data_IF_589091727207
#
_entry.id   IF_589091727207
#
_cell.length_a   1.000
_cell.length_b   1.000
_cell.length_c   1.000
_cell.angle_alpha   90.00
_cell.angle_beta   90.00
_cell.angle_gamma   90.00
#
_symmetry.space_group_name_H-M   'P 1'
#
loop_
_entity.id
_entity.type
_entity.pdbx_description
1 polymer ?
#
# COMPACT_ATOMS: atom_id res chain seq x y z
N UNK A 1 52.11 25.17 -19.68
CA UNK A 1 53.42 24.75 -19.14
C UNK A 1 52.75 23.20 -18.62
N UNK A 2 53.56 22.01 -18.91
CA UNK A 2 53.50 20.73 -18.11
C UNK A 2 51.48 19.76 -18.70
N UNK A 3 50.94 19.12 -19.25
CA UNK A 3 51.72 17.98 -19.88
C UNK A 3 52.54 16.73 -18.83
N UNK A 4 51.94 15.91 -18.97
CA UNK A 4 52.35 14.14 -18.19
C UNK A 4 50.97 13.81 -17.19
N UNK A 5 51.07 12.47 -16.73
CA UNK A 5 51.37 11.17 -16.92
C UNK A 5 49.91 10.50 -17.83
N UNK A 6 50.54 9.79 -18.97
CA UNK A 6 50.01 8.98 -19.42
C UNK A 6 49.81 7.63 -19.37
N UNK A 7 48.80 6.49 -19.77
CA UNK A 7 48.81 5.42 -20.15
C UNK A 7 49.93 4.07 -19.62
N UNK A 8 48.54 3.15 -18.86
CA UNK A 8 48.94 1.62 -19.26
C UNK A 8 48.34 0.90 -19.86
N UNK A 9 48.88 1.33 -21.12
CA UNK A 9 48.33 0.27 -22.79
C UNK A 9 48.13 -1.11 -22.24
N UNK A 10 47.23 -1.62 -22.48
CA UNK A 10 47.08 -2.00 -23.97
C UNK A 10 47.85 -3.33 -24.08
N UNK A 11 47.46 -4.94 -24.15
CA UNK A 11 47.84 -5.71 -25.07
C UNK A 11 46.85 -6.92 -24.32
N UNK A 12 46.68 -7.79 -24.96
CA UNK A 12 46.46 -8.28 -26.25
C UNK A 12 45.03 -8.33 -27.49
N UNK A 13 45.03 -7.24 -27.93
CA UNK A 13 45.31 -7.87 -29.57
C UNK A 13 44.65 -9.12 -30.61
N UNK A 14 43.90 -8.81 -31.37
CA UNK A 14 43.29 -9.71 -32.74
C UNK A 14 42.66 -10.75 -32.46
N UNK A 15 41.82 -11.11 -32.57
CA UNK A 15 41.15 -11.52 -34.15
C UNK A 15 39.60 -11.15 -35.17
N UNK A 16 39.92 -10.96 -36.37
CA UNK A 16 39.08 -10.59 -36.82
C UNK A 16 38.84 -10.87 -38.33
N UNK A 17 37.42 -11.29 -38.46
CA UNK A 17 36.93 -12.02 -39.82
C UNK A 17 35.31 -11.10 -39.99
N UNK A 18 34.84 -10.76 -41.07
CA UNK A 18 33.66 -10.06 -41.38
C UNK A 18 32.56 -10.85 -41.34
N UNK A 19 31.39 -10.74 -40.88
CA UNK A 19 30.16 -11.57 -41.65
C UNK A 19 29.36 -10.70 -41.60
N UNK A 20 28.88 -10.44 -42.26
CA UNK A 20 27.14 -9.02 -42.69
C UNK A 20 26.51 -10.24 -42.07
N UNK A 21 26.14 -9.41 -40.63
CA UNK A 21 24.66 -10.07 -40.32
C UNK A 21 23.71 -8.84 -39.56
N UNK A 22 22.69 -8.37 -40.83
CA UNK A 22 21.54 -7.52 -39.60
C UNK A 22 20.70 -7.88 -38.25
N UNK A 23 20.98 -7.28 -37.34
CA UNK A 23 20.15 -7.71 -36.73
C UNK A 23 19.88 -6.64 -35.91
N UNK A 24 18.79 -6.29 -36.28
CA UNK A 24 17.38 -4.96 -35.35
C UNK A 24 18.15 -5.32 -34.06
N UNK A 25 18.93 -4.31 -33.08
CA UNK A 25 18.75 -4.10 -31.65
C UNK A 25 17.00 -3.56 -31.45
N UNK A 26 16.33 -3.86 -31.90
CA UNK A 26 14.85 -3.60 -31.46
C UNK A 26 15.10 -3.04 -29.95
N UNK A 27 15.28 -1.73 -30.12
CA UNK A 27 14.68 -0.73 -28.58
C UNK A 27 13.83 -1.77 -28.18
N UNK A 28 13.61 -2.56 -26.96
CA UNK A 28 12.85 -2.72 -25.63
C UNK A 28 11.92 -1.75 -25.46
N UNK A 29 10.77 -1.48 -26.05
CA UNK A 29 9.43 -0.38 -25.61
C UNK A 29 9.16 -1.26 -24.44
N UNK A 30 9.70 -0.61 -23.26
CA UNK A 30 9.15 -1.05 -22.23
C UNK A 30 7.54 -0.77 -22.35
N UNK A 31 6.85 -1.50 -21.73
CA UNK A 31 5.67 -0.85 -21.73
C UNK A 31 5.57 -0.26 -20.69
N UNK A 32 5.25 1.00 -21.35
CA UNK A 32 5.05 2.15 -20.25
C UNK A 32 3.26 1.72 -19.47
N UNK A 33 3.53 1.58 -18.49
CA UNK A 33 2.13 1.55 -17.87
C UNK A 33 1.69 2.79 -16.66
N UNK A 34 0.77 3.29 -17.07
CA UNK A 34 0.44 4.80 -16.76
C UNK A 34 -0.89 5.13 -15.82
N UNK A 35 -0.20 5.80 -13.91
CA UNK A 35 -1.31 5.59 -13.15
C UNK A 35 -2.76 6.55 -13.80
N UNK A 36 -3.85 5.89 -13.57
CA UNK A 36 -4.92 6.62 -13.94
C UNK A 36 -5.37 7.89 -13.26
N UNK A 37 -4.67 8.18 -12.23
CA UNK A 37 -5.07 8.74 -10.71
C UNK A 37 -6.19 8.86 -10.25
N UNK A 38 -6.85 7.34 -10.22
CA UNK A 38 -8.06 6.92 -9.39
C UNK A 38 -7.65 6.07 -8.58
N UNK A 39 -8.56 6.57 -7.31
CA UNK A 39 -8.27 5.63 -6.06
C UNK A 39 -9.73 5.58 -5.59
N UNK A 40 -9.82 4.21 -5.73
CA UNK A 40 -10.90 3.72 -4.33
C UNK A 40 -10.27 2.48 -3.57
N UNK A 41 -11.03 3.08 -2.52
CA UNK A 41 -10.73 2.88 -0.89
C UNK A 41 -11.78 1.59 -0.30
N UNK A 42 -11.28 0.47 -0.10
CA UNK A 42 -11.83 -0.38 0.48
C UNK A 42 -12.49 -0.37 1.70
N UNK A 43 -13.16 -0.07 1.52
CA UNK A 43 -14.18 -0.02 3.36
C UNK A 43 -13.87 -0.82 4.17
N UNK A 44 -14.09 -2.05 3.90
CA UNK A 44 -14.25 -3.49 4.08
C UNK A 44 -12.37 -3.58 4.79
N UNK A 45 -11.65 -2.61 4.81
CA UNK A 45 -10.50 -3.14 5.05
C UNK A 45 -9.99 -2.03 6.72
N UNK A 46 -11.13 -1.31 6.96
CA UNK A 46 -10.61 -0.51 7.91
C UNK A 46 -10.34 -1.34 9.58
N UNK A 47 -8.80 -0.88 9.35
CA UNK A 47 -7.79 -1.29 10.96
C UNK A 47 -8.19 -0.52 11.56
N UNK A 48 -8.09 -0.37 12.74
CA UNK A 48 -7.75 0.84 13.95
C UNK A 48 -6.96 -0.40 15.41
N UNK A 49 -5.43 0.55 15.07
CA UNK A 49 -4.66 0.37 16.27
C UNK A 49 -4.12 1.15 17.55
N UNK A 50 -3.79 0.64 18.30
CA UNK A 50 -3.55 1.46 19.14
C UNK A 50 -2.48 0.92 20.40
N UNK A 51 -2.03 1.54 21.38
CA UNK A 51 -1.33 0.72 22.25
C UNK A 51 -2.21 0.65 23.48
N UNK A 52 -2.76 -0.83 23.92
CA UNK A 52 -3.22 -1.27 25.28
C UNK A 52 -2.11 -1.67 26.54
N UNK A 53 -2.65 -1.50 27.92
CA UNK A 53 -1.71 -1.95 28.61
C UNK A 53 -1.23 -3.12 28.67
N UNK A 54 -1.62 -4.39 27.84
CA UNK A 54 -1.03 -5.38 27.62
C UNK A 54 -0.05 -5.57 26.14
N UNK A 55 0.13 -4.16 25.38
CA UNK A 55 0.43 -4.76 23.93
C UNK A 55 -0.48 -3.72 22.95
N UNK A 56 0.25 -3.91 21.98
CA UNK A 56 -0.55 -3.48 21.11
C UNK A 56 -1.81 -3.84 20.26
N UNK A 57 -3.00 -3.24 20.49
CA UNK A 57 -4.19 -4.15 19.98
C UNK A 57 -4.49 -3.82 18.58
N UNK A 58 -4.51 -4.65 17.73
CA UNK A 58 -5.13 -4.76 16.09
C UNK A 58 -6.60 -5.13 16.51
N UNK A 59 -7.37 -3.58 15.53
CA UNK A 59 -9.09 -4.02 15.49
C UNK A 59 -8.59 -4.14 14.00
N UNK A 60 -9.42 -5.23 12.71
CA UNK A 60 -9.63 -4.93 11.70
C UNK A 60 -11.05 -5.43 11.36
N UNK A 61 -11.44 -5.58 10.03
CA UNK A 61 -12.43 -5.38 9.45
C UNK A 61 -13.89 -5.09 10.18
N UNK A 62 -13.40 -3.20 10.49
CA UNK A 62 -14.42 -2.91 11.21
C UNK A 62 -15.07 -1.70 10.33
N UNK A 63 -16.69 -2.06 10.11
CA UNK A 63 -17.66 -1.01 9.51
C UNK A 63 -17.59 0.57 10.30
N UNK A 64 -17.65 1.24 9.45
CA UNK A 64 -18.07 2.57 9.98
C UNK A 64 -19.32 2.69 11.30
N UNK A 65 -20.19 1.87 11.14
CA UNK A 65 -21.80 1.19 11.71
C UNK A 65 -20.62 0.92 13.32
N UNK A 66 -19.77 0.23 13.06
CA UNK A 66 -19.12 -0.64 14.21
C UNK A 66 -18.01 0.30 14.58
N UNK A 67 -17.61 0.88 14.43
CA UNK A 67 -16.19 2.00 14.73
C UNK A 67 -16.85 2.86 15.78
N UNK A 68 -17.85 3.20 15.94
CA UNK A 68 -18.57 3.99 16.57
C UNK A 68 -18.91 3.12 17.89
N UNK A 69 -19.42 2.46 17.58
CA UNK A 69 -19.92 1.25 18.96
C UNK A 69 -18.02 1.63 19.68
N UNK A 70 -17.60 0.70 18.75
CA UNK A 70 -15.97 0.41 19.55
C UNK A 70 -15.06 1.83 20.37
N UNK A 71 -15.08 2.77 19.58
CA UNK A 71 -14.60 3.78 20.23
C UNK A 71 -15.46 4.67 21.15
N UNK A 72 -16.83 4.35 21.60
CA UNK A 72 -17.28 4.12 22.84
C UNK A 72 -16.93 3.51 24.08
N UNK A 73 -17.15 2.41 23.71
CA UNK A 73 -16.39 1.15 24.39
C UNK A 73 -15.07 1.58 25.27
N UNK A 74 -14.20 1.91 23.98
CA UNK A 74 -12.28 2.22 24.69
C UNK A 74 -12.48 3.69 25.54
N UNK A 75 -13.29 4.04 25.14
CA UNK A 75 -13.83 5.70 25.86
C UNK A 75 -14.42 5.78 27.38
N UNK A 76 -15.08 4.67 27.64
CA UNK A 76 -15.86 4.10 28.68
C UNK A 76 -15.44 2.87 29.42
N UNK A 77 -14.17 2.90 28.92
CA UNK A 77 -12.98 1.56 29.60
C UNK A 77 -12.57 1.60 30.72
N UNK A 78 -12.71 1.21 31.77
CA UNK A 78 -11.94 1.44 32.67
C UNK A 78 -10.24 1.20 32.55
N UNK A 79 -9.77 2.36 33.11
CA UNK A 79 -8.39 2.31 33.03
C UNK A 79 -7.39 1.02 34.00
N UNK A 80 -8.09 0.31 34.45
CA UNK A 80 -6.85 -0.66 35.36
C UNK A 80 -7.36 -1.72 34.13
N UNK A 81 -8.58 -1.93 32.77
CA UNK A 81 -8.28 -3.02 32.13
C UNK A 81 -7.09 -3.13 31.15
N UNK A 82 -6.63 -4.17 31.22
CA UNK A 82 -5.55 -4.81 30.24
C UNK A 82 -6.12 -4.07 29.00
N UNK A 83 -7.18 -4.13 28.36
CA UNK A 83 -7.63 -3.42 27.05
C UNK A 83 -7.18 -2.15 26.86
N UNK A 84 -7.77 -1.38 27.91
CA UNK A 84 -7.72 0.05 28.02
C UNK A 84 -5.89 0.33 27.50
N UNK A 85 -6.09 2.03 26.74
CA UNK A 85 -5.05 2.70 26.52
C UNK A 85 -3.97 2.58 27.35
N UNK A 86 -2.80 2.16 26.93
CA UNK A 86 -1.59 2.83 27.88
C UNK A 86 -1.04 3.67 28.07
N UNK A 87 -0.82 4.50 28.92
CA UNK A 87 0.02 5.78 29.31
C UNK A 87 1.49 5.38 29.55
N UNK A 88 2.26 5.57 28.97
CA UNK A 88 3.57 4.74 28.84
C UNK A 88 4.27 6.49 28.85
N UNK A 89 5.22 6.13 29.70
CA UNK A 89 6.06 7.36 30.43
C UNK A 89 4.97 9.49 29.74
N UNK A 90 4.40 8.75 30.81
CA UNK A 90 3.40 10.15 30.90
C UNK A 90 2.79 10.45 29.47
N UNK A 91 2.78 9.73 28.52
CA UNK A 91 2.50 9.78 26.96
C UNK A 91 1.36 8.69 26.71
N UNK A 92 0.54 8.94 25.92
CA UNK A 92 -0.60 8.17 25.95
C UNK A 92 -0.32 8.14 24.37
N UNK A 93 -0.28 6.80 23.77
CA UNK A 93 -0.34 6.26 22.04
C UNK A 93 -1.40 6.56 21.39
N UNK A 94 -1.31 6.75 20.08
CA UNK A 94 -2.28 7.74 19.21
C UNK A 94 -3.11 6.44 19.50
N UNK A 95 -4.25 6.41 18.73
CA UNK A 95 -5.04 5.96 18.09
C UNK A 95 -4.78 5.97 16.58
N UNK A 96 -4.80 4.97 15.53
CA UNK A 96 -4.43 4.92 14.19
C UNK A 96 -6.01 3.87 13.48
N UNK A 97 -6.39 4.80 12.99
CA UNK A 97 -7.31 3.97 11.74
C UNK A 97 -6.88 4.19 10.62
N UNK A 98 -6.82 2.99 9.90
CA UNK A 98 -6.29 2.83 8.45
C UNK A 98 -7.23 2.08 7.53
N UNK A 99 -7.45 2.62 6.45
CA UNK A 99 -7.46 2.19 5.40
C UNK A 99 -6.41 1.65 3.94
N UNK A 100 -7.12 0.41 3.46
CA UNK A 100 -6.54 0.53 1.89
C UNK A 100 -7.10 0.74 0.80
N UNK A 101 -6.46 0.93 -0.48
CA UNK A 101 -7.18 1.10 -1.53
C UNK A 101 -6.80 0.50 -2.81
N UNK A 102 -7.44 1.01 -3.76
CA UNK A 102 -6.85 -0.06 -5.42
C UNK A 102 -6.91 1.36 -6.16
N UNK A 103 -5.72 0.93 -6.76
CA UNK A 103 -5.69 1.93 -8.23
C UNK A 103 -5.43 1.45 -9.82
N UNK A 104 -6.03 2.10 -10.64
CA UNK A 104 -5.21 1.56 -11.97
C UNK A 104 -4.43 2.08 -12.77
N UNK A 105 -3.53 1.46 -13.11
CA UNK A 105 -2.55 1.52 -14.23
C UNK A 105 -3.01 1.04 -15.68
N UNK A 106 -3.07 2.19 -16.77
CA UNK A 106 -3.79 1.71 -18.27
C UNK A 106 -2.39 1.35 -18.96
N UNK A 107 -2.37 0.42 -19.95
CA UNK A 107 -1.29 0.41 -20.87
C UNK A 107 -1.73 0.03 -21.99
N UNK A 108 -2.04 0.90 -23.28
CA UNK A 108 -3.12 0.40 -24.27
C UNK A 108 -4.48 0.39 -23.82
N UNK A 109 -5.07 -1.00 -24.25
CA UNK A 109 -6.56 -1.75 -23.95
C UNK A 109 -6.22 -2.65 -22.38
N UNK A 110 -4.76 -2.92 -22.00
CA UNK A 110 -4.63 -3.21 -20.78
C UNK A 110 -4.94 -2.32 -19.48
N UNK A 111 -5.56 -2.90 -18.51
CA UNK A 111 -5.78 -2.14 -17.44
C UNK A 111 -5.27 -3.46 -16.36
N UNK A 112 -4.42 -2.66 -15.16
CA UNK A 112 -4.00 -3.44 -13.84
C UNK A 112 -4.36 -2.93 -12.46
N UNK A 113 -4.77 -3.71 -11.56
CA UNK A 113 -5.13 -3.15 -10.53
C UNK A 113 -3.60 -3.48 -9.56
N UNK A 114 -3.40 -2.07 -8.44
CA UNK A 114 -2.65 -1.88 -7.27
C UNK A 114 -2.97 -1.74 -5.92
N UNK A 115 -2.59 -2.62 -5.39
CA UNK A 115 -3.24 -2.25 -3.81
C UNK A 115 -2.36 -1.15 -3.06
N UNK A 116 -2.85 -0.32 -2.65
CA UNK A 116 -2.03 0.81 -1.51
C UNK A 116 -2.71 0.48 -0.41
N UNK A 117 -1.79 -0.21 0.35
CA UNK A 117 -1.68 -0.58 1.69
C UNK A 117 -1.50 0.88 3.01
N UNK A 118 -2.10 0.71 3.56
CA UNK A 118 -2.73 2.39 4.57
C UNK A 118 -3.28 3.12 3.49
N UNK A 119 -3.90 3.52 2.60
CA UNK A 119 -4.10 4.27 1.46
C UNK A 119 -4.83 5.83 2.35
N UNK A 120 -5.41 5.29 3.41
CA UNK A 120 -5.89 6.50 4.37
C UNK A 120 -5.66 6.63 5.25
N UNK A 121 -5.23 7.37 6.39
CA UNK A 121 -4.96 7.26 8.01
C UNK A 121 -5.41 8.16 8.45
N UNK A 122 -6.40 7.87 10.13
CA UNK A 122 -6.35 9.00 10.48
C UNK A 122 -6.16 8.52 11.59
N UNK A 123 -5.22 9.62 12.43
CA UNK A 123 -4.14 9.43 13.64
C UNK A 123 -5.30 10.34 15.05
N UNK A 124 -4.80 10.05 16.13
CA UNK A 124 -5.37 11.08 17.18
C UNK A 124 -4.70 10.75 18.38
N UNK A 125 -4.74 11.32 19.45
CA UNK A 125 -4.52 11.43 20.95
C UNK A 125 -5.45 10.94 21.97
N UNK A 126 -6.82 10.87 21.37
CA UNK A 126 -8.26 10.49 21.75
C UNK A 126 -9.30 9.80 21.03
N UNK A 127 -9.86 8.51 21.51
CA UNK A 127 -10.57 8.07 20.80
C UNK A 127 -11.87 8.66 20.07
N UNK A 128 -11.91 9.95 20.20
CA UNK A 128 -13.31 10.76 19.61
C UNK A 128 -12.58 11.20 18.41
N UNK A 129 -11.49 11.04 17.78
CA UNK A 129 -10.70 11.55 16.91
C UNK A 129 -11.37 13.25 16.45
N UNK A 130 -11.66 14.11 17.40
CA UNK A 130 -12.32 14.96 17.17
C UNK A 130 -10.92 16.44 16.58
N UNK A 131 -9.75 15.89 17.09
CA UNK A 131 -8.65 16.76 16.61
C UNK A 131 -7.88 15.82 15.86
N UNK A 132 -8.29 14.93 14.97
CA UNK A 132 -6.72 13.98 14.25
C UNK A 132 -6.31 14.27 13.15
N UNK A 133 -5.66 14.04 12.61
CA UNK A 133 -4.77 14.44 11.63
C UNK A 133 -5.39 12.78 10.12
N UNK A 134 -5.01 13.80 9.49
CA UNK A 134 -5.81 12.68 8.48
C UNK A 134 -4.70 12.27 7.61
N UNK A 135 -4.36 11.60 6.56
CA UNK A 135 -3.23 10.88 5.89
C UNK A 135 -3.65 10.44 4.48
N UNK A 136 -3.57 10.59 3.39
CA UNK A 136 -3.94 10.01 2.57
C UNK A 136 -2.91 9.81 1.05
N UNK A 137 -2.57 8.62 0.84
CA UNK A 137 -1.66 8.10 0.55
C UNK A 137 -1.82 8.17 -1.40
N UNK A 138 -1.11 8.34 -2.23
CA UNK A 138 -1.17 8.43 -3.67
C UNK A 138 -0.08 7.05 -3.69
N UNK A 139 -0.11 6.08 -4.98
CA UNK A 139 0.47 5.18 -5.32
C UNK A 139 2.16 5.72 -6.01
N UNK A 140 1.85 6.57 -6.50
CA UNK A 140 3.27 7.52 -7.38
C UNK A 140 4.28 7.39 -5.61
N UNK A 141 4.44 6.96 -4.42
CA UNK A 141 5.24 6.44 -3.55
C UNK A 141 5.44 4.78 -3.50
N UNK A 142 4.36 3.89 -3.97
CA UNK A 142 4.67 2.65 -3.91
C UNK A 142 5.56 2.33 -4.82
N UNK A 143 6.10 3.48 -5.96
CA UNK A 143 7.42 2.91 -6.82
C UNK A 143 8.39 3.10 -5.51
N UNK A 144 9.43 1.96 -5.63
CA UNK A 144 10.28 1.52 -4.96
C UNK A 144 10.48 0.93 -3.71
N UNK A 145 10.13 -0.33 -3.92
CA UNK A 145 10.79 -1.10 -3.17
C UNK A 145 12.20 -1.79 -3.96
N UNK A 146 12.10 -1.11 -5.24
CA UNK A 146 13.53 -1.45 -6.33
C UNK A 146 15.12 -0.80 -5.39
N UNK A 147 15.82 -1.69 -4.69
CA UNK A 147 16.37 -1.13 -4.37
C UNK A 147 17.88 -0.55 -4.84
N UNK A 148 17.98 -0.21 -6.29
CA UNK A 148 18.48 -0.03 -7.41
C UNK A 148 17.66 1.72 -8.15
N UNK A 149 16.59 1.65 -8.09
CA UNK A 149 16.34 3.08 -8.28
C UNK A 149 16.49 4.61 -7.28
N UNK A 150 17.69 4.98 -7.66
CA UNK A 150 17.83 6.36 -6.50
C UNK A 150 16.34 6.91 -6.92
N UNK A 151 15.54 7.42 -5.91
CA UNK A 151 14.71 8.51 -5.89
C UNK A 151 15.10 10.37 -6.10
N UNK A 152 14.98 10.54 -6.82
CA UNK A 152 15.27 11.61 -7.00
C UNK A 152 14.81 13.11 -6.32
N UNK A 153 14.56 13.57 -5.43
CA UNK A 153 13.68 14.59 -4.79
C UNK A 153 12.59 14.87 -5.21
N UNK A 154 11.73 14.54 -4.64
CA UNK A 154 9.92 14.40 -5.12
C UNK A 154 9.96 15.84 -3.72
N UNK A 155 9.64 16.87 -3.81
CA UNK A 155 8.92 16.95 -2.09
C UNK A 155 7.73 16.25 -2.07
N UNK A 156 6.96 15.49 -1.61
CA UNK A 156 6.16 14.48 -1.05
C UNK A 156 4.89 14.12 -2.40
N UNK A 157 5.42 13.80 -3.20
CA UNK A 157 4.28 13.95 -4.11
C UNK A 157 3.78 12.70 -4.05
N UNK A 158 1.91 13.21 -3.79
CA UNK A 158 0.99 11.86 -3.87
C UNK A 158 0.83 12.01 -2.18
N UNK A 159 1.37 12.70 -1.12
CA UNK A 159 1.11 12.49 0.31
C UNK A 159 0.00 13.91 0.61
N UNK A 160 -1.21 13.83 0.94
CA UNK A 160 -2.14 14.54 1.11
C UNK A 160 -2.24 14.52 2.70
N UNK A 161 -1.94 15.64 3.71
CA UNK A 161 -1.97 15.87 5.20
C UNK A 161 -3.03 16.83 5.71
N UNK A 162 -4.08 16.07 6.32
CA UNK A 162 -4.96 17.13 6.57
C UNK A 162 -5.02 17.24 8.14
N UNK A 163 -5.04 18.53 9.28
CA UNK A 163 -5.02 18.55 10.36
C UNK A 163 -6.19 18.80 11.27
N UNK A 164 -6.57 18.72 12.38
CA UNK A 164 -7.55 19.23 13.04
C UNK A 164 -9.33 18.48 12.13
N UNK A 165 -9.05 17.95 11.77
CA UNK A 165 -10.12 16.84 11.09
C UNK A 165 -10.81 16.10 11.86
N UNK A 166 -12.25 15.82 11.89
CA UNK A 166 -13.35 15.13 12.49
C UNK A 166 -13.28 13.06 12.02
N UNK A 167 -13.81 12.59 12.66
CA UNK A 167 -13.96 11.35 11.87
C UNK A 167 -15.09 11.55 10.74
N UNK A 168 -15.98 11.92 10.78
CA UNK A 168 -17.00 12.57 9.50
C UNK A 168 -16.51 13.57 8.76
N UNK A 169 -15.65 14.07 8.83
CA UNK A 169 -14.59 14.66 7.32
C UNK A 169 -14.16 13.51 6.92
N UNK A 170 -13.36 12.80 7.57
CA UNK A 170 -12.34 11.30 7.16
C UNK A 170 -13.43 10.49 6.36
N UNK A 171 -14.24 10.25 6.93
CA UNK A 171 -15.50 9.35 6.53
C UNK A 171 -15.99 9.80 5.18
N UNK A 172 -16.02 11.38 5.15
CA UNK A 172 -16.97 11.84 3.93
C UNK A 172 -16.33 11.74 2.44
N UNK A 173 -14.67 12.33 2.75
CA UNK A 173 -13.66 13.00 2.50
C UNK A 173 -13.63 10.98 1.33
N UNK A 174 -13.49 9.93 2.28
CA UNK A 174 -13.66 8.78 1.14
C UNK A 174 -14.95 8.20 0.80
N UNK A 175 -16.16 8.39 1.14
CA UNK A 175 -16.94 8.50 0.80
C UNK A 175 -17.22 9.24 -0.73
N UNK A 176 -17.11 10.49 -0.64
CA UNK A 176 -17.01 11.21 -2.23
C UNK A 176 -15.85 11.05 -3.08
N UNK A 177 -14.74 10.48 -2.79
CA UNK A 177 -13.90 9.51 -3.90
C UNK A 177 -14.21 8.35 -4.54
N UNK A 178 -14.96 7.43 -3.22
CA UNK A 178 -15.24 6.14 -3.83
C UNK A 178 -16.62 6.70 -5.10
N UNK A 179 -17.28 7.47 -4.72
CA UNK A 179 -18.56 8.11 -5.25
C UNK A 179 -18.22 8.81 -7.09
N UNK A 180 -16.50 9.14 -7.37
CA UNK A 180 -16.21 9.57 -8.13
C UNK A 180 -15.44 8.63 -9.07
N UNK A 181 -15.42 7.16 -8.52
CA UNK A 181 -14.80 5.80 -9.57
C UNK A 181 -16.31 5.63 -10.11
N UNK A 182 -16.07 5.36 -11.66
CA UNK A 182 -16.92 4.43 -12.56
C UNK A 182 -16.93 3.11 -11.89
N UNK A 183 -18.59 2.74 -12.17
CA UNK A 183 -19.00 1.73 -11.76
C UNK A 183 -18.38 -0.02 -12.52
N UNK A 184 -17.76 0.36 -13.91
CA UNK A 184 -17.02 -0.27 -14.84
C UNK A 184 -15.25 -0.61 -14.00
N UNK A 185 -15.11 0.49 -13.32
CA UNK A 185 -13.52 -0.15 -12.50
C UNK A 185 -14.02 -0.41 -11.67
N UNK A 186 -15.43 0.10 -10.62
CA UNK A 186 -15.12 -1.25 -9.51
C UNK A 186 -15.80 -2.69 -9.44
N UNK A 187 -16.23 -2.46 -10.46
CA UNK A 187 -16.56 -4.22 -10.68
C UNK A 187 -15.13 -5.38 -11.14
N UNK A 188 -14.16 -4.80 -11.46
CA UNK A 188 -12.94 -5.29 -11.82
C UNK A 188 -12.11 -5.56 -10.72
N UNK A 189 -12.45 -4.80 -9.24
CA UNK A 189 -12.39 -5.08 -8.04
C UNK A 189 -12.60 -6.21 -7.49
N UNK A 190 -11.45 -7.52 -7.43
CA UNK A 190 -11.46 -8.74 -7.17
C UNK A 190 -11.59 -8.47 -5.85
N UNK A 191 -11.21 -7.58 -5.30
CA UNK A 191 -10.77 -7.40 -3.74
C UNK A 191 -11.74 -7.21 -2.74
N UNK A 192 -11.96 -8.12 -1.81
CA UNK A 192 -12.94 -8.11 -1.08
C UNK A 192 -12.31 -8.70 0.36
N UNK A 193 -13.06 -8.44 1.23
CA UNK A 193 -12.76 -8.99 2.81
C UNK A 193 -12.97 -10.36 2.91
N UNK A 194 -14.24 -11.11 2.18
CA UNK A 194 -13.82 -12.18 1.65
C UNK A 194 -12.73 -13.57 1.54
N UNK A 195 -12.11 -12.73 0.51
CA UNK A 195 -10.49 -12.79 0.09
C UNK A 195 -9.97 -13.50 0.82
N UNK A 196 -9.83 -12.59 2.12
CA UNK A 196 -8.72 -12.87 3.09
C UNK A 196 -9.67 -13.84 4.52
N UNK A 197 -10.39 -14.49 4.21
CA UNK A 197 -11.26 -15.39 5.31
C UNK A 197 -10.27 -16.77 4.91
N UNK A 198 -9.52 -16.96 3.78
CA UNK A 198 -9.23 -17.87 4.10
C UNK A 198 -7.51 -17.52 3.27
N UNK A 199 -6.64 -18.65 3.80
CA UNK A 199 -4.97 -18.18 3.08
C UNK A 199 -4.46 -18.52 1.86
N UNK A 200 -6.10 -19.25 1.41
CA UNK A 200 -6.13 -19.70 -0.41
C UNK A 200 -7.43 -19.73 -0.82
N UNK A 201 -7.40 -19.30 -2.11
CA UNK A 201 -8.80 -19.63 -2.67
C UNK A 201 -8.65 -21.22 -3.48
N UNK A 202 -10.38 -21.60 -3.35
CA UNK A 202 -10.72 -22.98 -3.81
C UNK A 202 -9.41 -23.58 -4.86
N UNK A 203 -8.99 -22.32 -6.02
CA UNK A 203 -7.84 -23.17 -7.28
C UNK A 203 -6.81 -23.30 -6.35
N UNK A 204 -6.40 -22.27 -5.98
CA UNK A 204 -4.93 -22.46 -5.17
C UNK A 204 -5.01 -23.73 -4.18
N UNK A 205 -5.84 -23.78 -3.40
CA UNK A 205 -5.61 -24.62 -2.47
C UNK A 205 -5.65 -26.19 -2.84
N UNK A 206 -6.73 -26.62 -3.99
CA UNK A 206 -6.06 -27.48 -5.54
C UNK A 206 -5.27 -27.46 -5.77
N UNK A 207 -4.52 -26.62 -6.21
CA UNK A 207 -3.13 -26.87 -6.99
C UNK A 207 -1.95 -26.95 -5.65
N UNK A 208 -2.11 -26.35 -4.75
CA UNK A 208 -1.02 -26.84 -3.93
C UNK A 208 -1.32 -28.98 -3.25
N UNK A 209 -2.68 -28.88 -2.56
CA UNK A 209 -3.14 -30.28 -2.40
C UNK A 209 -2.47 -31.11 -3.60
N UNK A 210 -2.53 -30.84 -4.72
CA UNK A 210 -2.22 -31.67 -5.93
C UNK A 210 -0.22 -31.71 -6.40
N UNK A 211 0.27 -30.91 -5.51
CA UNK A 211 1.82 -30.91 -5.94
C UNK A 211 1.86 -31.54 -4.71
N UNK A 212 1.23 -31.41 -3.30
CA UNK A 212 2.07 -32.04 -2.14
C UNK A 212 1.76 -33.55 -2.06
N UNK A 213 0.64 -34.23 -2.75
CA UNK A 213 0.10 -35.65 -2.79
C UNK A 213 1.26 -35.77 -4.04
N UNK A 214 1.78 -35.58 -5.10
CA UNK A 214 2.23 -35.86 -6.13
C UNK A 214 4.06 -36.26 -5.43
N UNK A 215 4.34 -34.96 -4.42
CA UNK A 215 5.45 -35.00 -3.93
C UNK A 215 5.54 -36.65 -2.85
N UNK A 216 4.08 -36.39 -2.03
CA UNK A 216 4.35 -37.86 -1.79
C UNK A 216 4.19 -39.29 -1.56
N UNK A 217 4.16 -39.63 -3.20
CA UNK A 217 4.23 -40.97 -4.31
C UNK A 217 5.92 -40.65 -4.68
N UNK A 218 6.54 -40.06 -4.45
CA UNK A 218 8.29 -40.70 -4.63
C UNK A 218 8.59 -40.98 -3.39
#
# INVERSE_FOLDING_TARGET
MFSLIAKMSTLLRKNSHPSSGKSLSTGEVKSQWKDTGKVFYLEQTFKLVYQSNCGEVTLENLSFERLSAVLEQLKSMDEQSPMSRATIANTESAFQLSLCAVTWQQNEDNLRIKAIPEAAILRSKTPDFNNAQAIFKHEFLLEHDDILTPTVNHQKAGVFIYNQISIGQFTEQIRVANQSIENALKRRVSVKAENYATPFTSNEERVINAVLTAQNKR
#
